data_IF_887168125415
#
_entry.id   IF_887168125415
#
_cell.length_a   1.000
_cell.length_b   1.000
_cell.length_c   1.000
_cell.angle_alpha   90.00
_cell.angle_beta   90.00
_cell.angle_gamma   90.00
#
_symmetry.space_group_name_H-M   'P 1'
#
loop_
_entity.id
_entity.type
_entity.pdbx_description
1 polymer ?
#
# COMPACT_ATOMS: atom_id res chain seq x y z
N UNK A 1 39.22 -0.09 52.18
CA UNK A 1 39.14 1.16 52.66
C UNK A 1 39.44 1.70 51.11
N UNK A 2 38.90 1.67 50.24
CA UNK A 2 37.76 2.48 50.44
C UNK A 2 36.85 2.71 49.44
N UNK A 3 35.66 2.66 48.90
CA UNK A 3 34.72 2.74 48.00
C UNK A 3 34.20 4.52 47.75
N UNK A 4 34.62 5.07 46.30
CA UNK A 4 33.84 6.16 46.33
C UNK A 4 33.14 5.92 44.77
N UNK A 5 31.55 6.07 44.53
CA UNK A 5 31.03 6.09 43.88
C UNK A 5 30.60 7.38 42.91
N UNK A 6 30.68 7.44 41.99
CA UNK A 6 30.23 8.80 41.59
C UNK A 6 29.04 8.67 40.33
N UNK A 7 28.13 8.16 40.27
CA UNK A 7 27.30 8.19 39.33
C UNK A 7 26.48 9.64 39.05
N UNK A 8 26.92 10.02 37.57
CA UNK A 8 25.67 11.61 37.27
C UNK A 8 24.77 11.29 35.94
N UNK A 9 23.94 10.66 36.57
CA UNK A 9 22.72 10.86 35.36
C UNK A 9 22.34 11.58 35.58
N UNK A 10 22.53 13.03 34.10
CA UNK A 10 21.45 13.73 33.79
C UNK A 10 20.76 13.52 33.00
N UNK A 11 19.49 13.10 33.15
CA UNK A 11 18.49 12.87 32.11
C UNK A 11 17.98 14.61 32.05
N UNK A 12 17.33 14.34 30.60
CA UNK A 12 17.16 15.58 29.84
C UNK A 12 15.71 15.05 28.93
N UNK A 13 14.57 14.70 29.83
CA UNK A 13 13.16 14.39 28.99
C UNK A 13 13.21 16.00 27.93
N UNK A 14 13.43 15.79 27.38
CA UNK A 14 12.39 16.80 25.86
C UNK A 14 11.67 16.34 25.23
N UNK A 15 10.25 16.89 25.90
CA UNK A 15 9.17 17.15 24.99
C UNK A 15 9.04 17.81 24.28
N UNK A 16 9.21 17.87 22.52
CA UNK A 16 9.02 18.52 21.58
C UNK A 16 7.93 18.23 20.75
N UNK A 17 6.72 19.07 21.25
CA UNK A 17 5.48 19.02 20.62
C UNK A 17 6.01 19.61 19.45
N UNK A 18 5.80 19.49 18.35
CA UNK A 18 5.73 20.30 17.26
C UNK A 18 6.07 20.38 15.93
N UNK A 19 5.41 19.70 14.83
CA UNK A 19 5.96 19.97 13.57
C UNK A 19 4.19 19.72 12.97
N UNK A 20 3.28 20.79 12.90
CA UNK A 20 2.30 21.26 12.09
C UNK A 20 2.96 21.93 10.86
N UNK A 21 2.83 22.18 9.52
CA UNK A 21 2.84 23.00 8.38
C UNK A 21 3.93 23.70 7.82
N UNK A 22 4.48 23.55 6.98
CA UNK A 22 5.04 24.23 5.14
C UNK A 22 5.80 25.16 5.81
N UNK A 23 7.44 25.11 4.91
CA UNK A 23 7.04 25.43 3.54
C UNK A 23 8.55 25.36 2.91
N UNK A 24 9.05 24.77 1.98
CA UNK A 24 9.78 25.06 0.74
C UNK A 24 11.27 24.88 0.48
N UNK A 25 11.88 23.40 0.26
CA UNK A 25 12.73 23.80 -0.24
C UNK A 25 12.55 23.88 -2.16
N UNK A 26 12.48 25.27 -2.73
CA UNK A 26 13.05 25.06 -4.31
C UNK A 26 14.42 24.97 -4.84
N UNK A 27 14.25 23.39 -5.92
CA UNK A 27 15.92 23.86 -6.53
C UNK A 27 16.00 23.72 -7.61
N UNK A 28 16.86 24.34 -8.05
CA UNK A 28 16.77 25.30 -9.79
C UNK A 28 17.19 24.40 -10.61
N UNK A 29 16.32 24.39 -11.65
CA UNK A 29 16.45 24.05 -13.43
C UNK A 29 17.77 22.89 -13.89
N UNK A 30 16.99 22.10 -14.29
CA UNK A 30 17.67 21.14 -15.15
C UNK A 30 16.96 19.90 -15.64
N UNK A 31 16.17 20.25 -17.07
CA UNK A 31 15.44 19.25 -17.48
C UNK A 31 14.26 19.03 -17.30
N UNK A 32 13.25 20.09 -17.08
CA UNK A 32 11.83 19.51 -17.60
C UNK A 32 11.80 18.66 -18.60
N UNK A 33 12.15 17.30 -18.45
CA UNK A 33 11.16 16.32 -19.09
C UNK A 33 10.06 16.71 -18.72
N UNK A 34 8.78 16.72 -19.03
CA UNK A 34 7.75 16.54 -18.97
C UNK A 34 7.60 15.12 -18.42
N UNK A 35 7.40 14.59 -17.70
CA UNK A 35 6.84 13.36 -17.40
C UNK A 35 5.73 13.93 -17.22
N UNK A 36 4.90 13.37 -18.46
CA UNK A 36 3.54 13.72 -18.12
C UNK A 36 3.46 12.36 -17.19
N UNK A 37 3.34 12.63 -16.20
CA UNK A 37 2.82 11.83 -14.78
C UNK A 37 1.67 11.33 -15.31
N UNK A 38 1.68 10.39 -15.40
CA UNK A 38 0.59 9.58 -16.23
C UNK A 38 -0.33 9.70 -14.90
N UNK A 39 -1.47 10.47 -14.96
CA UNK A 39 -2.19 10.39 -13.61
C UNK A 39 -2.77 9.13 -13.32
N UNK A 40 -3.02 8.14 -13.94
CA UNK A 40 -3.22 6.91 -14.11
C UNK A 40 -2.68 5.96 -13.39
N UNK A 41 -0.82 6.37 -13.13
CA UNK A 41 0.26 5.13 -12.16
C UNK A 41 0.06 5.52 -10.81
N UNK A 42 -0.18 6.64 -10.74
CA UNK A 42 -0.45 7.10 -9.31
C UNK A 42 -2.01 6.26 -8.46
N UNK A 43 -3.13 6.80 -9.28
CA UNK A 43 -4.44 5.55 -9.07
C UNK A 43 -4.10 4.25 -8.99
N UNK A 44 -3.61 3.37 -9.60
CA UNK A 44 -3.63 2.43 -9.68
C UNK A 44 -2.49 2.10 -8.33
N UNK A 45 -1.27 3.11 -8.23
CA UNK A 45 -0.72 2.83 -6.91
C UNK A 45 -1.61 2.93 -5.33
N UNK A 46 -2.53 4.10 -5.71
CA UNK A 46 -3.64 4.32 -4.27
C UNK A 46 -4.62 3.33 -4.18
N UNK A 47 -5.17 2.32 -5.45
CA UNK A 47 -5.87 1.13 -5.06
C UNK A 47 -5.25 0.26 -4.63
N UNK A 48 -4.19 -0.39 -5.26
CA UNK A 48 -2.99 -1.75 -4.61
C UNK A 48 -2.59 -0.98 -3.40
N UNK A 49 -2.63 0.03 -2.62
CA UNK A 49 -2.51 0.35 -1.17
C UNK A 49 -3.89 -0.45 -0.25
N UNK A 50 -4.82 0.24 -1.73
CA UNK A 50 -6.15 0.05 -0.20
C UNK A 50 -6.71 -1.15 -0.06
N UNK A 51 -6.29 -2.19 -1.36
CA UNK A 51 -6.39 -3.51 -1.09
C UNK A 51 -5.10 -4.07 -0.48
N UNK A 52 -4.04 -4.01 -0.45
CA UNK A 52 -2.78 -4.68 0.46
C UNK A 52 -3.25 -4.28 1.98
N UNK A 53 -3.72 -3.26 2.15
CA UNK A 53 -4.12 -3.24 3.91
C UNK A 53 -5.79 -4.02 3.84
N UNK A 54 -6.72 -3.95 2.46
CA UNK A 54 -7.86 -4.86 3.17
C UNK A 54 -7.19 -6.29 3.72
N UNK A 55 -6.51 -6.69 2.42
CA UNK A 55 -5.81 -8.21 2.84
C UNK A 55 -4.92 -8.26 4.02
N UNK A 56 -4.35 -7.83 4.17
CA UNK A 56 -3.41 -7.02 5.79
C UNK A 56 -4.49 -7.24 6.71
N UNK A 57 -5.36 -6.82 6.98
CA UNK A 57 -6.85 -6.96 7.77
C UNK A 57 -7.11 -8.56 8.01
N UNK A 58 -7.27 -9.18 6.94
CA UNK A 58 -6.97 -10.52 6.94
C UNK A 58 -5.81 -11.55 7.42
N UNK A 59 -4.99 -10.99 7.92
CA UNK A 59 -3.47 -11.47 7.90
C UNK A 59 -2.43 -11.84 6.94
N UNK A 60 -3.13 -11.77 5.97
CA UNK A 60 -2.21 -12.09 4.66
C UNK A 60 -1.46 -10.58 4.39
N UNK A 61 -0.15 -11.02 3.98
CA UNK A 61 0.84 -9.76 4.03
C UNK A 61 1.48 -10.51 2.30
N UNK A 62 1.74 -9.53 0.91
CA UNK A 62 2.60 -9.80 -0.35
C UNK A 62 4.11 -9.27 0.29
N UNK A 63 4.94 -10.97 -0.07
CA UNK A 63 6.19 -10.41 0.42
C UNK A 63 7.16 -9.18 -0.35
N UNK A 64 8.30 -8.92 0.28
CA UNK A 64 8.20 -7.75 -1.01
C UNK A 64 9.26 -8.26 -2.53
N UNK A 65 9.84 -9.22 -2.58
CA UNK A 65 9.96 -10.38 -3.82
C UNK A 65 8.89 -11.13 -4.22
N UNK A 66 7.34 -10.92 -3.97
CA UNK A 66 6.56 -11.76 -4.09
C UNK A 66 5.94 -10.95 -5.42
N UNK A 67 5.95 -11.82 -6.53
CA UNK A 67 5.04 -11.33 -7.68
C UNK A 67 3.56 -11.04 -7.76
N UNK A 68 2.74 -10.13 -7.96
CA UNK A 68 1.02 -10.36 -7.74
C UNK A 68 0.64 -11.48 -7.92
N UNK A 69 1.06 -12.16 -9.59
CA UNK A 69 0.48 -13.24 -9.62
C UNK A 69 0.95 -14.75 -8.38
N UNK A 70 1.88 -14.71 -8.21
CA UNK A 70 2.00 -16.17 -6.90
C UNK A 70 1.55 -15.28 -5.45
N UNK A 71 1.58 -14.15 -5.50
CA UNK A 71 1.11 -13.85 -4.18
C UNK A 71 -0.93 -14.10 -5.03
N UNK A 72 -1.30 -14.00 -5.65
CA UNK A 72 -2.80 -14.34 -5.98
C UNK A 72 -2.86 -15.95 -5.50
N UNK A 73 -2.14 -16.65 -6.53
CA UNK A 73 -2.01 -17.77 -6.06
C UNK A 73 -2.42 -18.41 -4.94
N UNK A 74 -1.05 -18.20 -3.64
CA UNK A 74 -1.21 -18.15 -2.40
C UNK A 74 -2.91 -18.00 -1.79
N UNK A 75 -2.85 -16.98 -1.78
CA UNK A 75 -4.37 -16.24 -1.82
C UNK A 75 -5.34 -17.70 -1.79
N UNK A 76 -5.68 -17.86 -2.68
CA UNK A 76 -6.98 -18.90 -2.93
C UNK A 76 -6.32 -20.45 -2.82
N UNK A 77 -4.59 -20.47 -1.96
CA UNK A 77 -5.07 -21.75 -1.87
C UNK A 77 -4.86 -22.10 -0.28
N UNK A 78 -4.59 -20.60 0.81
CA UNK A 78 -4.28 -20.33 1.86
C UNK A 78 -5.38 -20.14 2.89
N UNK A 79 -6.26 -19.06 1.81
CA UNK A 79 -7.20 -18.36 2.57
C UNK A 79 -8.60 -19.19 2.38
N UNK A 80 -9.07 -19.28 4.01
CA UNK A 80 -10.63 -20.37 3.91
C UNK A 80 -11.74 -19.72 3.52
N UNK A 81 -11.87 -18.08 2.96
CA UNK A 81 -12.93 -17.87 2.50
C UNK A 81 -12.81 -17.93 0.96
N UNK A 82 -13.26 -19.52 0.57
CA UNK A 82 -13.20 -19.77 -1.24
C UNK A 82 -13.08 -18.46 -2.16
N UNK A 83 -14.53 -17.84 -1.72
CA UNK A 83 -15.18 -17.24 -2.67
C UNK A 83 -14.41 -15.86 -3.15
N UNK A 84 -14.32 -15.48 -1.46
CA UNK A 84 -13.19 -13.88 -1.35
C UNK A 84 -11.76 -14.25 -1.98
N UNK A 85 -11.31 -15.45 -1.69
CA UNK A 85 -9.82 -15.67 -1.86
C UNK A 85 -10.13 -15.04 -3.26
N UNK A 86 -11.03 -15.81 -4.19
CA UNK A 86 -11.17 -16.34 -5.76
C UNK A 86 -11.29 -14.67 -6.42
N UNK A 87 -12.11 -13.75 -5.79
CA UNK A 87 -12.33 -12.45 -5.57
C UNK A 87 -11.04 -11.23 -5.68
N UNK A 88 -10.23 -11.47 -4.72
CA UNK A 88 -8.87 -10.91 -4.00
C UNK A 88 -7.96 -11.33 -5.36
N UNK A 89 -7.86 -12.64 -5.26
CA UNK A 89 -6.76 -13.31 -6.42
C UNK A 89 -7.07 -12.91 -7.77
N UNK A 90 -8.08 -12.67 -8.39
CA UNK A 90 -8.39 -12.10 -9.19
C UNK A 90 -8.32 -10.53 -9.82
N UNK A 91 -8.83 -9.94 -8.48
CA UNK A 91 -8.00 -8.54 -8.27
C UNK A 91 -6.44 -8.17 -8.41
N UNK A 92 -5.81 -9.10 -8.15
CA UNK A 92 -4.68 -8.91 -7.97
C UNK A 92 -4.37 -9.18 -9.57
N UNK A 93 -4.57 -9.96 -9.97
CA UNK A 93 -4.26 -10.38 -11.58
C UNK A 93 -4.60 -9.59 -12.46
N UNK A 94 -5.83 -8.71 -12.06
CA UNK A 94 -6.40 -7.84 -13.03
C UNK A 94 -5.30 -6.44 -12.74
N UNK A 95 -4.87 -5.89 -11.66
CA UNK A 95 -3.99 -5.19 -11.32
C UNK A 95 -2.20 -5.32 -12.06
N UNK A 96 -2.12 -6.31 -12.10
CA UNK A 96 -0.64 -6.80 -12.78
C UNK A 96 -1.05 -6.63 -13.95
N UNK A 97 -1.74 -6.62 -14.69
CA UNK A 97 -2.27 -7.07 -15.99
C UNK A 97 -2.48 -5.45 -16.14
N UNK A 98 -2.77 -4.44 -15.81
CA UNK A 98 -3.23 -3.32 -16.40
C UNK A 98 -2.10 -2.39 -15.50
N UNK A 99 -0.85 -2.73 -14.89
CA UNK A 99 0.45 -2.12 -14.54
C UNK A 99 1.60 -2.65 -15.47
N UNK A 100 0.87 -3.82 -16.49
CA UNK A 100 2.73 -4.14 -17.01
C UNK A 100 1.95 -3.99 -18.77
N UNK A 101 0.60 -4.35 -18.86
CA UNK A 101 -0.07 -3.83 -20.07
C UNK A 101 -1.23 -2.37 -20.12
N UNK A 102 -0.68 -1.47 -20.60
CA UNK A 102 -1.49 -0.06 -20.24
C UNK A 102 -2.62 -0.14 -21.26
N UNK A 103 -2.65 -0.68 -22.19
CA UNK A 103 -3.52 -0.56 -23.01
C UNK A 103 -5.21 -0.46 -22.56
N UNK A 104 -5.65 0.70 -22.72
CA UNK A 104 -7.16 1.01 -21.83
C UNK A 104 -6.63 1.06 -20.17
N UNK A 105 -5.98 1.46 -19.98
CA UNK A 105 -5.80 1.80 -18.44
C UNK A 105 -6.83 2.50 -17.88
N UNK A 106 -7.38 3.77 -18.32
CA UNK A 106 -8.85 4.31 -17.69
C UNK A 106 -9.82 2.97 -17.38
N UNK A 107 -10.06 2.75 -18.44
CA UNK A 107 -11.35 1.53 -18.84
C UNK A 107 -11.12 0.41 -17.37
N UNK A 108 -9.82 0.17 -17.26
CA UNK A 108 -9.27 -1.16 -16.30
C UNK A 108 -9.13 -0.07 -15.02
N UNK A 109 -8.70 0.63 -14.72
CA UNK A 109 -8.81 1.60 -13.18
C UNK A 109 -10.32 1.73 -12.78
N UNK A 110 -11.21 1.83 -13.67
CA UNK A 110 -12.92 2.00 -13.02
C UNK A 110 -13.02 0.46 -12.79
N UNK A 111 -12.97 -0.05 -13.55
CA UNK A 111 -13.23 -1.75 -13.72
C UNK A 111 -12.34 -2.14 -11.93
N UNK A 112 -11.44 -1.88 -12.27
CA UNK A 112 -10.45 -2.19 -10.19
C UNK A 112 -11.18 -1.59 -9.22
N UNK A 113 -11.20 -0.54 -9.34
CA UNK A 113 -12.38 0.79 -8.05
C UNK A 113 -12.92 0.18 -7.80
N UNK A 114 -14.28 -0.24 -8.87
CA UNK A 114 -15.40 -0.90 -8.30
C UNK A 114 -15.42 -1.88 -7.78
N UNK A 115 -14.63 -3.32 -8.53
CA UNK A 115 -14.51 -4.78 -8.10
C UNK A 115 -13.61 -4.36 -6.28
N UNK A 116 -12.73 -3.10 -6.35
CA UNK A 116 -12.50 -3.14 -5.22
C UNK A 116 -13.56 -2.81 -4.26
N UNK A 117 -14.15 -1.57 -4.55
CA UNK A 117 -15.43 -1.41 -3.63
C UNK A 117 -16.25 -2.47 -3.11
N UNK A 118 -16.50 -3.01 -4.31
CA UNK A 118 -17.76 -4.45 -4.16
C UNK A 118 -17.54 -5.70 -3.08
N UNK A 119 -15.77 -5.57 -3.56
CA UNK A 119 -15.48 -6.99 -2.39
C UNK A 119 -15.30 -6.18 -0.75
N UNK A 120 -14.37 -4.78 -0.77
CA UNK A 120 -14.94 -4.48 0.88
C UNK A 120 -15.94 -4.08 1.65
N UNK A 121 -16.99 -4.04 0.37
CA UNK A 121 -18.71 -3.99 0.90
C UNK A 121 -19.34 -5.03 1.37
N UNK A 122 -18.71 -6.49 0.50
CA UNK A 122 -19.23 -8.10 0.57
C UNK A 122 -18.91 -8.16 2.07
N UNK A 123 -17.16 -7.35 1.97
CA UNK A 123 -16.41 -7.52 3.02
C UNK A 123 -17.09 -7.61 5.12
N UNK A 124 -17.19 -6.37 4.42
CA UNK A 124 -18.06 -5.30 5.92
C UNK A 124 -19.62 -5.59 6.20
N UNK A 125 -20.48 -5.99 4.99
CA UNK A 125 -21.94 -6.59 4.91
C UNK A 125 -21.94 -8.15 5.35
N UNK A 126 -21.92 -8.37 6.30
CA UNK A 126 -22.11 -9.94 7.03
C UNK A 126 -23.91 -10.12 6.64
N UNK A 127 -24.13 -10.86 5.86
CA UNK A 127 -25.40 -11.12 5.77
C UNK A 127 -26.23 -11.44 7.06
#
# INVERSE_FOLDING_TARGET
REIAIGSAILGAVTVALGWKRRRKKVLPVGVEVEREVMPDLDSLRSLLKTMDRFVSSKNFERGSSETYHRFADRLTNEWNEKDLASEVSGWYRAYAHARFAPAGLPDQLNELSERLSDLTRTAEGNP
#
